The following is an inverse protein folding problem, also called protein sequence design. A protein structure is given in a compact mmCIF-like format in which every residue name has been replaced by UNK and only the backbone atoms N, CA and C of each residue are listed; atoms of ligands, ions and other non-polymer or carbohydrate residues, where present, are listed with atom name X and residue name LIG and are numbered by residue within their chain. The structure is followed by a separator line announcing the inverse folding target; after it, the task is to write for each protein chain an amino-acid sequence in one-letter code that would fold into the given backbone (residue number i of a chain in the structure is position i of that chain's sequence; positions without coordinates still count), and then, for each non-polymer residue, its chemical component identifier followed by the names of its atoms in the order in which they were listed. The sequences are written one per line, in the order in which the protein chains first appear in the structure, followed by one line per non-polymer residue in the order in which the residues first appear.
data_IF_964323600199
#
_entry.id   IF_964323600199
#
_cell.length_a   1.000
_cell.length_b   1.000
_cell.length_c   1.000
_cell.angle_alpha   90.00
_cell.angle_beta   90.00
_cell.angle_gamma   90.00
#
_symmetry.space_group_name_H-M   'P 1'
#
loop_
_entity.id
_entity.type
_entity.pdbx_description
1 polymer ?
#
# COMPACT_ATOMS: atom_id res chain seq x y z
N UNK A 1 -4.71 3.23 7.62
CA UNK A 1 -6.07 3.01 8.65
C UNK A 1 -5.68 2.59 9.97
N UNK A 2 -6.61 2.59 11.32
CA UNK A 2 -6.66 2.43 12.50
C UNK A 2 -6.75 1.00 12.74
N UNK A 3 -7.82 0.11 11.68
CA UNK A 3 -8.07 -0.90 12.08
C UNK A 3 -7.74 -1.85 10.60
N UNK A 4 -7.52 -1.73 9.77
CA UNK A 4 -7.06 -2.40 8.28
C UNK A 4 -6.53 -1.48 7.67
N UNK A 5 -5.98 -2.07 6.91
CA UNK A 5 -4.67 -1.62 5.36
C UNK A 5 -5.18 -2.43 4.06
N UNK A 6 -4.81 -1.20 3.18
CA UNK A 6 -4.98 -1.62 1.56
C UNK A 6 -3.88 -1.90 1.01
N UNK A 7 -3.57 -2.63 0.02
CA UNK A 7 -2.50 -3.53 -0.50
C UNK A 7 -3.06 -3.64 -2.11
N UNK A 8 -2.28 -3.15 -3.45
CA UNK A 8 -1.83 -3.07 -4.57
C UNK A 8 -1.13 -4.05 -4.62
N UNK A 9 -1.20 -5.13 -5.04
CA UNK A 9 0.11 -6.59 -5.30
C UNK A 9 -0.21 -7.04 -6.41
N UNK A 10 1.20 -6.73 -6.94
CA UNK A 10 1.21 -7.89 -8.40
C UNK A 10 1.63 -9.04 -8.20
N UNK A 11 1.38 -9.89 -8.37
CA UNK A 11 0.97 -11.64 -8.55
C UNK A 11 1.49 -12.50 -9.66
N UNK A 12 2.91 -12.13 -9.96
CA UNK A 12 3.22 -12.95 -11.51
C UNK A 12 2.99 -14.27 -11.14
N UNK A 13 3.07 -15.08 -9.64
CA UNK A 13 2.52 -16.42 -9.84
C UNK A 13 0.92 -16.72 -8.62
N UNK A 14 0.67 -17.61 -9.05
CA UNK A 14 -0.63 -18.00 -8.39
C UNK A 14 -0.71 -18.38 -7.11
N UNK A 15 0.37 -17.15 -6.53
CA UNK A 15 0.93 -17.67 -4.93
C UNK A 15 -0.04 -16.77 -3.53
N UNK A 16 -0.72 -15.54 -3.80
CA UNK A 16 -1.12 -14.38 -3.13
C UNK A 16 -1.60 -15.13 -1.94
N UNK A 17 -2.45 -15.89 -1.73
CA UNK A 17 -3.10 -16.57 -0.74
C UNK A 17 -1.80 -17.22 0.25
N UNK A 18 -0.35 -17.88 -0.51
CA UNK A 18 0.40 -18.19 0.70
C UNK A 18 1.93 -16.79 0.70
N UNK A 19 1.58 -16.08 -0.14
CA UNK A 19 1.94 -14.54 0.48
C UNK A 19 1.82 -14.09 1.84
N UNK A 20 0.31 -13.81 1.63
CA UNK A 20 -0.44 -13.08 2.66
C UNK A 20 -0.45 -13.54 3.92
N UNK A 21 -0.43 -15.37 3.88
CA UNK A 21 -0.30 -15.87 4.73
C UNK A 21 0.72 -15.89 5.70
N UNK A 22 2.16 -15.41 5.23
CA UNK A 22 3.35 -15.64 5.61
C UNK A 22 3.36 -13.78 5.98
N UNK A 23 3.13 -13.70 5.23
CA UNK A 23 3.01 -11.65 5.75
C UNK A 23 2.12 -11.29 7.00
N UNK A 24 1.25 -11.88 6.84
CA UNK A 24 0.20 -11.80 8.34
C UNK A 24 0.93 -12.53 9.29
N UNK A 25 1.10 -13.35 9.19
CA UNK A 25 1.81 -14.31 10.37
C UNK A 25 2.39 -13.96 10.96
N UNK A 26 3.67 -13.36 10.24
CA UNK A 26 5.36 -12.87 10.81
C UNK A 26 4.87 -11.26 11.64
N UNK A 27 3.94 -10.78 10.77
CA UNK A 27 3.48 -9.59 11.77
C UNK A 27 2.98 -9.70 12.93
N UNK A 28 2.18 -10.93 12.83
CA UNK A 28 0.85 -10.81 14.21
C UNK A 28 2.21 -11.58 14.99
N UNK A 29 2.91 -12.31 14.80
CA UNK A 29 4.03 -12.88 15.75
C UNK A 29 4.48 -11.84 16.23
N UNK A 30 5.38 -11.25 15.27
CA UNK A 30 6.16 -9.77 15.96
C UNK A 30 5.84 -8.46 16.81
N UNK A 31 4.38 -8.85 16.27
CA UNK A 31 3.60 -7.53 16.95
C UNK A 31 3.38 -8.16 18.32
N UNK A 32 2.60 -9.32 18.60
CA UNK A 32 2.75 -9.96 19.70
C UNK A 32 3.87 -10.26 20.84
N UNK A 33 4.50 -10.40 20.41
CA UNK A 33 6.09 -10.82 21.18
C UNK A 33 5.98 -9.24 21.47
N UNK A 34 6.37 -8.33 20.94
CA UNK A 34 6.80 -6.70 21.32
C UNK A 34 5.58 -6.31 22.25
N UNK A 35 4.73 -6.17 21.92
CA UNK A 35 3.71 -6.12 22.96
C UNK A 35 2.86 -7.07 24.05
N UNK A 36 3.36 -8.35 24.32
CA UNK A 36 3.21 -9.21 25.53
C UNK A 36 1.37 -9.87 25.17
N UNK A 37 1.34 -10.02 23.74
CA UNK A 37 0.10 -10.26 23.66
C UNK A 37 -0.32 -11.78 22.88
N UNK A 38 -1.19 -12.44 23.59
CA UNK A 38 -1.26 -13.99 22.81
C UNK A 38 -3.08 -13.91 22.06
N UNK A 39 -2.91 -13.24 20.96
CA UNK A 39 -3.90 -13.47 20.42
C UNK A 39 -3.87 -13.35 18.87
N UNK A 40 -5.06 -13.62 17.79
CA UNK A 40 -5.26 -13.57 16.78
C UNK A 40 -5.41 -11.47 16.68
N UNK A 41 -4.35 -11.01 16.15
CA UNK A 41 -4.43 -9.93 15.76
C UNK A 41 -5.38 -9.63 14.23
N UNK A 42 -5.49 -10.10 13.67
CA UNK A 42 -6.72 -10.08 12.26
C UNK A 42 -7.87 -10.86 12.60
N UNK A 43 -8.91 -10.55 12.47
CA UNK A 43 -10.10 -10.62 12.39
C UNK A 43 -10.38 -11.91 11.70
N UNK A 44 -9.84 -11.89 10.43
CA UNK A 44 -10.37 -13.18 9.44
C UNK A 44 -9.23 -12.88 8.49
N UNK A 45 -9.25 -13.45 7.31
CA UNK A 45 -8.84 -13.89 6.29
C UNK A 45 -8.76 -12.22 5.43
N UNK A 46 -7.38 -12.19 4.94
CA UNK A 46 -7.93 -11.25 3.89
C UNK A 46 -8.49 -11.40 3.27
N UNK A 47 -9.34 -10.35 2.44
CA UNK A 47 -10.19 -9.81 1.08
C UNK A 47 -9.22 -9.73 0.27
N UNK A 48 -9.12 -10.39 -0.99
CA UNK A 48 -8.70 -9.91 -2.27
C UNK A 48 -9.74 -9.87 -3.59
N UNK A 49 -9.93 -8.39 -3.85
CA UNK A 49 -10.28 -8.43 -5.56
C UNK A 49 -9.36 -8.14 -6.76
N UNK A 50 -9.77 -9.25 -7.35
CA UNK A 50 -9.17 -9.03 -9.11
C UNK A 50 -8.93 -7.50 -9.69
N UNK A 51 -8.04 -6.94 -10.12
CA UNK A 51 -8.07 -5.72 -10.89
C UNK A 51 -7.26 -6.00 -11.72
N UNK A 52 -8.30 -5.55 -13.15
CA UNK A 52 -7.86 -5.70 -14.69
C UNK A 52 -6.60 -4.69 -14.65
N UNK A 53 -5.76 -4.69 -15.24
CA UNK A 53 -4.78 -3.60 -15.79
C UNK A 53 -4.76 -2.82 -16.13
N UNK A 54 -5.72 -2.29 -17.18
CA UNK A 54 -5.79 -1.25 -18.21
C UNK A 54 -6.94 -0.40 -17.87
N UNK A 55 -8.09 -0.21 -17.00
CA UNK A 55 -8.41 1.32 -16.71
C UNK A 55 -8.80 1.86 -15.15
N UNK A 56 -8.84 0.61 -14.65
CA UNK A 56 -9.34 0.69 -13.09
C UNK A 56 -7.96 0.94 -12.02
N UNK A 57 -6.61 0.24 -12.76
CA UNK A 57 -5.88 0.07 -11.36
C UNK A 57 -5.22 1.53 -11.28
N UNK A 58 -5.04 2.47 -11.95
CA UNK A 58 -4.70 4.29 -11.87
C UNK A 58 -5.84 4.94 -10.38
N UNK A 59 -7.00 4.62 -10.75
CA UNK A 59 -7.93 4.84 -9.53
C UNK A 59 -7.61 4.33 -8.40
N UNK A 60 -7.86 2.66 -8.75
CA UNK A 60 -7.19 2.00 -6.97
C UNK A 60 -6.33 2.40 -6.38
N UNK A 61 -4.86 2.76 -7.26
CA UNK A 61 -3.90 3.36 -6.55
C UNK A 61 -4.14 5.01 -6.09
N UNK A 62 -4.48 5.73 -6.81
CA UNK A 62 -5.41 7.07 -6.25
C UNK A 62 -6.38 7.14 -4.73
N UNK A 63 -7.39 5.34 -5.00
CA UNK A 63 -8.50 5.38 -3.75
C UNK A 63 -7.26 5.06 -2.65
N UNK A 64 -6.80 3.79 -2.60
CA UNK A 64 -5.74 3.39 -1.60
C UNK A 64 -4.77 4.72 -0.68
N UNK A 65 -4.18 5.33 -1.86
CA UNK A 65 -3.30 6.63 -0.83
C UNK A 65 -4.19 7.61 -0.44
N UNK A 66 -5.82 8.08 -1.32
CA UNK A 66 -6.50 9.06 -0.68
C UNK A 66 -6.98 8.54 0.38
N UNK A 67 -7.45 7.43 0.90
CA UNK A 67 -8.43 6.84 1.89
C UNK A 67 -8.26 7.17 3.46
N UNK A 68 -6.74 7.41 4.09
CA UNK A 68 -6.66 7.96 4.91
C UNK A 68 -7.03 9.52 4.89
N UNK A 69 -7.27 10.40 3.78
CA UNK A 69 -7.35 11.72 3.84
C UNK A 69 -8.81 11.81 3.46
N UNK A 70 -9.55 11.01 3.10
CA UNK A 70 -11.06 10.64 2.78
C UNK A 70 -11.75 10.59 3.98
N UNK A 71 -11.19 9.70 4.61
CA UNK A 71 -11.68 9.29 6.32
C UNK A 71 -10.97 10.46 7.10
N UNK A 72 -10.57 11.88 7.02
CA UNK A 72 -10.15 12.26 8.13
C UNK A 72 -9.37 12.32 8.77
N UNK A 73 -8.54 11.34 8.35
CA UNK A 73 -7.02 10.75 9.88
C UNK A 73 -6.29 12.05 9.66
N UNK A 74 -6.21 12.63 8.50
CA UNK A 74 -5.02 13.35 8.37
C UNK A 74 -5.45 14.69 7.23
N UNK A 75 -4.82 15.73 7.45
CA UNK A 75 -4.70 16.76 6.20
C UNK A 75 -3.86 17.30 5.49
N UNK A 76 -2.85 16.00 5.02
CA UNK A 76 -1.84 16.32 4.81
C UNK A 76 -0.67 14.91 4.19
N UNK A 77 -0.91 14.23 3.17
CA UNK A 77 -0.36 12.77 2.89
C UNK A 77 1.14 12.68 2.78
N UNK A 78 1.93 14.06 3.11
CA UNK A 78 2.75 13.44 2.90
C UNK A 78 3.87 14.01 4.34
N UNK A 79 2.58 13.99 5.21
CA UNK A 79 2.94 13.54 6.67
C UNK A 79 2.95 12.03 6.97
N UNK A 80 1.96 11.58 6.00
CA UNK A 80 2.15 10.31 6.75
C UNK A 80 2.67 9.41 5.99
N UNK A 81 3.08 8.71 6.67
CA UNK A 81 4.40 7.66 6.85
C UNK A 81 3.60 6.08 6.77
N UNK A 82 2.65 5.93 6.93
CA UNK A 82 2.39 4.56 6.62
C UNK A 82 1.65 4.39 5.15
N UNK A 83 1.91 5.05 4.25
CA UNK A 83 1.31 4.80 2.99
C UNK A 83 2.66 5.09 1.77
N UNK A 84 2.47 4.66 0.50
CA UNK A 84 3.25 4.32 -0.67
C UNK A 84 3.63 6.11 -1.27
N UNK A 85 2.67 7.00 -0.78
CA UNK A 85 2.75 8.22 -1.25
C UNK A 85 4.10 9.18 -0.70
N UNK A 86 4.44 9.10 0.44
CA UNK A 86 5.93 9.95 0.40
C UNK A 86 7.24 9.42 -0.96
N UNK A 87 7.18 7.64 -0.43
CA UNK A 87 8.08 7.37 -1.32
C UNK A 87 8.24 7.59 -2.93
N UNK A 88 6.81 7.62 -3.62
CA UNK A 88 5.88 7.84 -4.44
C UNK A 88 6.66 9.49 -5.21
N UNK A 89 6.19 10.07 -4.50
CA UNK A 89 6.80 11.65 -4.30
C UNK A 89 8.27 11.46 -4.41
N UNK A 90 8.90 11.15 -3.58
CA UNK A 90 10.38 11.10 -3.60
C UNK A 90 10.55 11.94 -1.95
N UNK A 91 9.77 11.75 -0.83
CA UNK A 91 9.85 12.76 0.06
C UNK A 91 10.43 12.09 0.99
N UNK A 92 10.59 10.06 1.11
CA UNK A 92 10.93 9.14 1.75
C UNK A 92 11.93 8.08 0.60
N UNK A 93 12.49 7.41 1.21
CA UNK A 93 13.36 6.58 0.61
C UNK A 93 11.84 5.54 0.34
N UNK A 94 12.33 5.27 -0.80
CA UNK A 94 11.74 4.14 -1.87
C UNK A 94 12.17 2.36 -0.96
N UNK A 95 11.55 1.69 -0.58
CA UNK A 95 11.69 0.70 -0.31
C UNK A 95 12.04 -0.60 -1.70
N UNK A 96 12.93 -1.41 -1.43
CA UNK A 96 13.13 -2.61 -2.56
C UNK A 96 12.14 -3.01 -3.12
N UNK A 97 11.19 -3.55 -2.40
CA UNK A 97 9.78 -4.39 -2.66
C UNK A 97 8.85 -3.11 -3.26
N UNK A 98 9.10 -1.61 -2.75
CA UNK A 98 7.83 -1.19 -3.21
C UNK A 98 7.99 -0.55 -5.14
N UNK A 99 7.02 -0.98 -5.97
CA UNK A 99 6.82 -0.51 -6.99
C UNK A 99 6.37 0.45 -7.52
N UNK A 100 6.84 1.76 -7.68
CA UNK A 100 6.59 2.98 -8.14
C UNK A 100 6.47 3.66 -9.44
N UNK A 101 7.55 2.80 -10.24
CA UNK A 101 8.03 3.32 -12.05
C UNK A 101 6.66 3.31 -12.92
N UNK A 102 6.14 1.64 -12.48
CA UNK A 102 4.88 1.51 -13.42
C UNK A 102 3.62 2.88 -13.23
N UNK A 103 3.22 3.14 -11.49
CA UNK A 103 2.46 4.56 -11.25
C UNK A 103 3.34 5.80 -11.97
N UNK A 104 4.43 6.27 -11.62
CA UNK A 104 5.25 6.92 -12.64
C UNK A 104 4.83 7.25 -13.80
N UNK A 105 4.96 6.66 -14.14
CA UNK A 105 5.06 6.26 -16.13
C UNK A 105 3.92 6.58 -16.65
N UNK A 106 3.09 6.48 -15.51
CA UNK A 106 1.03 7.00 -16.28
C UNK A 106 1.45 8.77 -15.90
N UNK A 107 1.63 9.16 -15.24
CA UNK A 107 1.78 10.62 -15.72
C UNK A 107 2.64 11.48 -16.37
N UNK A 108 4.69 10.46 -16.75
CA UNK A 108 4.90 11.43 -17.53
C UNK A 108 6.00 10.90 -17.38
N UNK A 109 6.82 11.18 -18.68
CA UNK A 109 8.07 10.65 -18.90
C UNK A 109 9.39 10.61 -18.15
N UNK A 110 9.03 11.87 -17.38
CA UNK A 110 10.12 12.03 -16.65
C UNK A 110 9.62 12.12 -14.71
N UNK A 111 10.53 11.23 -14.07
CA UNK A 111 10.00 11.05 -12.90
C UNK A 111 9.66 12.77 -12.30
N UNK A 112 10.43 13.72 -12.59
CA UNK A 112 9.87 15.21 -12.27
C UNK A 112 8.59 15.48 -12.77
N UNK A 113 8.20 15.65 -14.02
CA UNK A 113 7.01 16.13 -14.19
C UNK A 113 5.87 14.99 -13.68
N UNK A 114 6.25 13.26 -13.73
CA UNK A 114 5.13 12.23 -13.11
C UNK A 114 4.81 12.69 -11.65
N UNK A 115 5.49 13.35 -10.63
CA UNK A 115 5.47 13.34 -9.49
C UNK A 115 4.64 15.03 -9.50
N UNK A 116 4.63 15.49 -9.87
CA UNK A 116 4.13 17.14 -9.98
C UNK A 116 2.66 16.52 -10.64
N UNK A 117 2.40 15.68 -11.33
CA UNK A 117 1.07 15.59 -12.01
C UNK A 117 0.43 14.46 -10.97
N UNK A 118 1.54 13.48 -10.27
CA UNK A 118 0.92 12.70 -9.14
C UNK A 118 0.56 13.56 -7.80
N UNK A 119 0.77 14.29 -7.55
CA UNK A 119 0.40 14.92 -6.32
C UNK A 119 -0.74 15.71 -6.69
#
# INVERSE_FOLDING_TARGET
MNNHYHLLIEAPDANLSTGMRQLNGVYTQRFNRQHARVAHLFQGRFEAIFVDRDSYLLELCRYVVLNPLRAGMLKNLAQYEWSSYPATMGLAACPIWLSIDWVLSQFGRSKAIARQRYA
#
